data_IF_102565857724
#
_entry.id   IF_102565857724
#
_cell.length_a   1.000
_cell.length_b   1.000
_cell.length_c   1.000
_cell.angle_alpha   90.00
_cell.angle_beta   90.00
_cell.angle_gamma   90.00
#
_symmetry.space_group_name_H-M   'P 1'
#
loop_
_entity.id
_entity.type
_entity.pdbx_description
1 polymer ?
#
# COMPACT_ATOMS: atom_id res chain seq x y z
N UNK A 1 16.50 -5.46 -2.60
CA UNK A 1 17.15 -6.56 -3.70
C UNK A 1 17.80 -7.56 -2.70
N UNK A 2 17.18 -8.61 -3.02
CA UNK A 2 17.37 -9.81 -2.15
C UNK A 2 18.67 -10.54 -2.11
N UNK A 3 19.61 -10.55 -0.83
CA UNK A 3 20.55 -10.40 -0.70
C UNK A 3 20.99 -12.06 -0.65
N UNK A 4 20.22 -12.88 0.35
CA UNK A 4 20.20 -14.13 0.26
C UNK A 4 18.58 -14.67 1.06
N UNK A 5 18.37 -15.93 0.45
CA UNK A 5 17.20 -16.54 1.28
C UNK A 5 17.65 -17.77 1.83
N UNK A 6 16.38 -17.98 2.85
CA UNK A 6 16.13 -18.63 3.91
C UNK A 6 16.01 -20.52 3.64
N UNK A 7 15.78 -21.34 4.07
CA UNK A 7 15.61 -22.97 3.74
C UNK A 7 13.77 -22.67 3.40
N UNK A 8 13.74 -23.62 2.19
CA UNK A 8 12.23 -23.96 1.97
C UNK A 8 12.21 -22.46 0.61
N UNK A 9 13.05 -21.72 0.78
CA UNK A 9 12.36 -20.30 -0.58
C UNK A 9 12.73 -20.76 -1.38
N UNK A 10 11.53 -21.24 -2.70
CA UNK A 10 11.34 -21.71 -4.55
C UNK A 10 11.70 -20.38 -4.83
N UNK A 11 10.84 -19.24 -4.56
CA UNK A 11 10.52 -18.35 -5.49
C UNK A 11 10.77 -17.07 -5.47
N UNK A 12 12.20 -16.75 -4.79
CA UNK A 12 13.29 -15.72 -4.79
C UNK A 12 14.83 -16.17 -4.65
N UNK A 13 15.64 -15.45 -5.40
CA UNK A 13 16.82 -15.46 -5.09
C UNK A 13 17.62 -14.67 -5.00
N UNK A 14 19.07 -14.62 -4.79
CA UNK A 14 19.87 -13.54 -4.78
C UNK A 14 19.39 -12.88 -6.11
N UNK A 15 19.88 -11.22 -6.01
CA UNK A 15 20.12 -10.66 -7.01
C UNK A 15 18.57 -10.55 -7.52
N UNK A 16 17.12 -10.74 -6.99
CA UNK A 16 16.01 -10.42 -7.47
C UNK A 16 15.62 -9.23 -7.11
N UNK A 17 14.33 -8.59 -7.44
CA UNK A 17 14.07 -7.22 -7.12
C UNK A 17 12.83 -7.14 -6.67
N UNK A 18 12.51 -6.60 -5.58
CA UNK A 18 11.58 -6.99 -4.55
C UNK A 18 10.92 -5.92 -3.94
N UNK A 19 10.20 -5.78 -3.95
CA UNK A 19 9.15 -4.89 -2.64
C UNK A 19 8.53 -5.57 -1.71
N UNK A 20 9.08 -5.53 -0.31
CA UNK A 20 8.62 -5.68 1.01
C UNK A 20 7.53 -4.94 1.10
N UNK A 21 6.56 -6.00 1.31
CA UNK A 21 4.84 -5.33 1.57
C UNK A 21 4.43 -5.82 3.03
N UNK A 22 3.87 -4.71 3.85
CA UNK A 22 3.13 -4.70 5.28
C UNK A 22 1.88 -6.42 5.32
N UNK A 23 1.84 -6.81 4.41
CA UNK A 23 1.01 -7.44 4.31
C UNK A 23 1.12 -8.65 3.27
N UNK A 24 0.71 -9.86 3.85
CA UNK A 24 1.67 -11.23 2.48
C UNK A 24 0.68 -11.92 2.38
N UNK A 25 0.97 -12.82 1.75
CA UNK A 25 -0.05 -13.86 0.97
C UNK A 25 0.89 -14.97 0.59
N UNK A 26 0.03 -16.10 1.65
CA UNK A 26 0.77 -17.49 1.70
C UNK A 26 0.85 -18.68 0.59
N UNK A 27 -0.07 -18.47 0.14
CA UNK A 27 -1.14 -19.38 -1.25
C UNK A 27 -1.75 -20.38 -0.78
N UNK A 28 -1.73 -20.78 0.34
CA UNK A 28 -2.21 -22.12 0.77
C UNK A 28 -3.16 -21.61 1.71
N UNK A 29 -3.96 -20.65 2.66
CA UNK A 29 -4.85 -20.34 3.41
C UNK A 29 -6.13 -20.48 2.95
N UNK A 30 -7.74 -20.09 3.46
CA UNK A 30 -8.71 -20.49 2.70
C UNK A 30 -8.81 -18.81 1.94
N UNK A 31 -8.42 -17.52 2.38
CA UNK A 31 -8.45 -16.29 2.09
C UNK A 31 -7.36 -16.40 0.70
N UNK A 32 -6.13 -16.76 0.72
CA UNK A 32 -5.47 -17.07 -0.19
C UNK A 32 -5.73 -17.90 -1.37
N UNK A 33 -6.69 -18.81 -1.49
CA UNK A 33 -7.50 -19.25 -2.23
C UNK A 33 -8.78 -18.80 -2.73
N UNK A 34 -9.39 -18.02 -2.18
CA UNK A 34 -10.35 -17.14 -2.37
C UNK A 34 -9.94 -16.10 -3.79
N UNK A 35 -11.02 -15.93 -4.61
CA UNK A 35 -10.79 -15.15 -5.78
C UNK A 35 -11.94 -13.33 -5.38
N UNK A 36 -12.57 -13.25 -4.05
CA UNK A 36 -12.56 -12.00 -3.19
C UNK A 36 -11.51 -11.56 -2.85
N UNK A 37 -10.91 -12.27 -1.68
CA UNK A 37 -9.66 -11.53 -0.52
C UNK A 37 -8.66 -11.28 -0.98
N UNK A 38 -7.72 -10.38 -0.40
CA UNK A 38 -6.36 -10.34 -0.18
C UNK A 38 -5.74 -10.55 1.53
N UNK A 39 -6.65 -10.77 2.26
CA UNK A 39 -6.37 -11.27 3.99
C UNK A 39 -6.02 -12.17 4.35
N UNK A 40 -4.60 -12.54 4.33
CA UNK A 40 -3.95 -13.87 4.30
C UNK A 40 -4.72 -14.31 5.64
N UNK A 41 -4.80 -15.58 5.98
CA UNK A 41 -4.93 -15.75 7.65
C UNK A 41 -3.42 -15.75 8.23
N UNK A 42 -2.54 -16.22 7.50
CA UNK A 42 -0.71 -16.23 8.24
C UNK A 42 0.16 -14.86 7.93
N UNK A 43 -0.39 -13.94 7.31
CA UNK A 43 0.43 -13.02 6.70
C UNK A 43 -0.46 -11.67 6.80
N UNK A 44 -1.52 -11.72 7.17
CA UNK A 44 -2.37 -10.17 7.66
C UNK A 44 -1.60 -9.37 8.32
N UNK A 45 -1.74 -7.89 8.00
CA UNK A 45 -1.14 -6.64 9.24
C UNK A 45 -1.53 -7.39 10.31
N UNK A 46 -0.12 -6.97 11.28
CA UNK A 46 -0.32 -7.20 12.41
C UNK A 46 0.94 -5.74 13.12
N UNK A 47 -0.09 -5.06 14.06
CA UNK A 47 1.30 -3.37 13.97
C UNK A 47 1.92 -4.37 15.77
N UNK A 48 1.53 -4.85 16.21
CA UNK A 48 1.95 -5.24 17.48
C UNK A 48 3.33 -6.45 17.49
N UNK A 49 3.08 -7.06 16.29
CA UNK A 49 4.46 -8.13 16.39
C UNK A 49 5.91 -7.37 15.71
N UNK A 50 5.98 -7.11 17.06
CA UNK A 50 7.70 -6.97 16.84
C UNK A 50 8.87 -8.46 16.95
N UNK A 51 8.35 -9.27 15.88
CA UNK A 51 9.47 -10.29 15.58
C UNK A 51 8.56 -11.09 14.44
N UNK A 52 9.61 -12.36 13.88
CA UNK A 52 9.65 -13.10 13.09
C UNK A 52 8.63 -13.96 13.65
N UNK A 53 7.35 -14.72 12.65
CA UNK A 53 6.84 -15.45 12.55
C UNK A 53 7.50 -16.78 13.06
N UNK A 54 8.47 -17.10 12.07
CA UNK A 54 8.83 -18.33 12.10
C UNK A 54 9.52 -19.05 13.78
N UNK A 55 10.17 -17.79 14.09
CA UNK A 55 10.63 -18.52 15.88
C UNK A 55 10.04 -17.76 16.65
N UNK A 56 9.34 -16.06 16.15
CA UNK A 56 8.93 -15.39 17.35
C UNK A 56 10.07 -14.68 17.99
N UNK A 57 11.51 -14.32 17.00
CA UNK A 57 12.38 -13.70 17.98
C UNK A 57 12.59 -12.35 16.68
N UNK A 58 13.24 -11.72 16.86
CA UNK A 58 13.72 -10.28 16.08
C UNK A 58 14.92 -11.15 15.30
N UNK A 59 15.17 -9.97 14.25
CA UNK A 59 16.65 -10.35 13.28
C UNK A 59 17.50 -8.91 13.38
N UNK A 60 17.34 -8.06 14.62
CA UNK A 60 17.76 -7.03 15.13
C UNK A 60 18.51 -6.66 15.97
N UNK A 61 19.02 -6.34 16.95
CA UNK A 61 20.15 -6.48 17.63
C UNK A 61 20.98 -5.12 17.45
N UNK A 62 21.29 -4.06 18.85
CA UNK A 62 22.88 -3.31 18.79
C UNK A 62 22.78 -3.59 20.93
N UNK A 63 24.60 -3.87 20.73
CA UNK A 63 25.10 -4.15 21.93
C UNK A 63 24.17 -5.32 22.98
N UNK A 64 23.75 -6.18 22.06
CA UNK A 64 23.04 -7.37 22.60
C UNK A 64 21.33 -7.22 22.81
N UNK A 65 20.97 -5.70 23.15
CA UNK A 65 19.89 -5.84 22.71
C UNK A 65 18.88 -5.75 21.96
N UNK A 66 18.00 -6.64 22.01
CA UNK A 66 16.64 -6.93 20.51
C UNK A 66 16.46 -5.27 20.18
N UNK A 67 15.85 -5.18 18.78
CA UNK A 67 15.43 -4.03 18.45
C UNK A 67 14.07 -4.70 17.86
N UNK A 68 12.87 -4.11 18.24
CA UNK A 68 11.46 -4.82 17.38
C UNK A 68 11.47 -4.19 15.65
N UNK A 69 10.91 -5.55 15.26
CA UNK A 69 10.45 -5.49 13.42
C UNK A 69 9.05 -4.64 13.78
N UNK A 70 9.24 -3.68 12.46
CA UNK A 70 7.89 -3.03 12.26
C UNK A 70 6.98 -3.70 11.45
N UNK A 71 6.05 -3.66 11.18
CA UNK A 71 4.96 -4.80 10.26
C UNK A 71 5.62 -5.65 9.55
N UNK A 72 6.21 -6.61 10.15
CA UNK A 72 7.45 -7.59 9.35
C UNK A 72 7.68 -7.51 8.11
N UNK A 73 8.47 -5.63 7.98
CA UNK A 73 9.05 -5.27 7.25
C UNK A 73 9.92 -4.22 7.58
N UNK A 74 10.29 -3.86 8.42
CA UNK A 74 11.68 -2.81 9.15
C UNK A 74 12.44 -2.12 7.87
N UNK A 75 11.35 -1.56 6.70
CA UNK A 75 12.44 -0.90 5.79
C UNK A 75 13.41 0.12 5.94
N UNK A 76 13.45 1.20 6.85
CA UNK A 76 14.70 2.16 7.84
C UNK A 76 16.18 1.48 7.73
N UNK A 77 16.21 0.41 7.37
CA UNK A 77 17.41 -0.42 7.86
C UNK A 77 18.37 -0.52 6.39
N UNK A 78 19.82 -0.65 6.37
CA UNK A 78 20.71 -0.95 4.83
C UNK A 78 20.00 -2.50 4.57
N UNK A 79 19.85 -3.28 5.32
CA UNK A 79 19.22 -4.41 5.28
C UNK A 79 17.70 -4.97 6.18
N UNK A 80 17.19 -6.08 5.84
CA UNK A 80 16.38 -6.65 6.47
C UNK A 80 15.47 -7.85 6.31
N UNK A 81 15.21 -8.53 7.54
CA UNK A 81 14.73 -9.52 6.90
C UNK A 81 13.19 -9.50 6.67
N UNK A 82 12.69 -10.34 5.87
CA UNK A 82 11.09 -10.18 5.92
C UNK A 82 10.53 -11.80 5.10
N UNK A 83 9.04 -11.89 5.51
CA UNK A 83 8.93 -13.85 5.34
C UNK A 83 8.59 -13.15 3.97
N UNK A 84 9.00 -14.50 3.39
CA UNK A 84 8.84 -14.45 1.57
C UNK A 84 7.56 -14.70 1.19
N UNK A 85 6.65 -14.75 1.60
CA UNK A 85 5.12 -14.47 1.25
C UNK A 85 4.94 -12.95 1.54
N UNK A 86 5.74 -12.37 2.18
CA UNK A 86 5.59 -10.58 2.05
C UNK A 86 6.35 -9.87 1.56
N UNK A 87 7.11 -10.36 0.26
CA UNK A 87 7.98 -10.25 -0.76
C UNK A 87 7.38 -10.37 -2.35
N UNK A 88 7.14 -8.83 -2.79
CA UNK A 88 7.12 -9.13 -4.02
C UNK A 88 7.78 -9.23 -4.93
N UNK A 89 8.13 -9.62 -5.81
CA UNK A 89 9.12 -9.98 -6.51
C UNK A 89 8.41 -8.95 -8.22
N UNK A 90 9.32 -8.30 -8.49
CA UNK A 90 9.35 -6.84 -9.44
C UNK A 90 9.75 -7.24 -10.85
N UNK A 91 9.58 -6.33 -11.81
CA UNK A 91 10.42 -6.13 -12.90
C UNK A 91 12.23 -6.13 -12.52
N UNK A 92 13.31 -6.48 -13.00
CA UNK A 92 14.45 -6.28 -12.81
C UNK A 92 14.87 -4.85 -13.49
N UNK A 93 14.75 -4.09 -14.41
CA UNK A 93 14.47 -3.07 -14.86
C UNK A 93 13.86 -1.54 -14.14
N UNK A 94 12.73 -1.62 -13.46
CA UNK A 94 12.54 -1.11 -12.06
C UNK A 94 12.85 -0.15 -11.34
N UNK A 95 13.06 1.25 -11.12
CA UNK A 95 13.68 2.23 -11.08
C UNK A 95 13.13 2.18 -9.39
N UNK A 96 13.83 1.67 -8.28
CA UNK A 96 13.50 1.13 -7.31
C UNK A 96 13.06 2.58 -6.34
N UNK A 97 13.58 3.80 -6.39
CA UNK A 97 13.64 4.91 -6.19
C UNK A 97 12.23 5.25 -6.41
N UNK A 98 11.76 4.71 -7.59
CA UNK A 98 10.19 5.17 -7.58
C UNK A 98 9.11 4.30 -6.86
N UNK A 99 9.31 3.10 -7.55
CA UNK A 99 8.70 1.75 -7.45
C UNK A 99 8.04 1.77 -5.78
N UNK A 100 9.16 2.24 -4.75
CA UNK A 100 9.39 1.78 -3.37
C UNK A 100 7.90 2.17 -2.91
N UNK A 101 7.13 2.82 -3.61
CA UNK A 101 5.72 4.04 -2.67
C UNK A 101 4.51 2.97 -3.60
N UNK A 102 4.59 2.26 -4.63
CA UNK A 102 4.00 0.68 -4.99
C UNK A 102 3.07 0.09 -3.56
N UNK A 103 4.46 -0.05 -2.40
CA UNK A 103 4.30 -1.33 -1.36
C UNK A 103 2.98 -1.01 -0.69
N UNK A 104 2.59 0.11 -0.65
CA UNK A 104 1.63 1.11 0.40
C UNK A 104 0.41 1.73 -0.15
N UNK A 105 0.60 3.08 0.33
CA UNK A 105 -0.65 3.90 -0.21
C UNK A 105 -1.27 4.30 -1.46
N UNK A 106 -0.17 4.01 -1.97
CA UNK A 106 -0.69 4.63 -3.97
C UNK A 106 -1.16 3.55 -4.26
N UNK A 107 -1.16 1.87 -4.24
CA UNK A 107 -1.68 0.72 -4.51
C UNK A 107 -2.94 0.44 -3.60
N UNK A 108 -2.85 1.42 -2.33
CA UNK A 108 -4.35 0.87 -1.26
C UNK A 108 -5.22 2.21 -2.28
N UNK A 109 -4.83 3.44 -2.63
CA UNK A 109 -5.95 3.93 -3.25
C UNK A 109 -6.16 3.86 -4.71
N UNK A 110 -5.32 3.23 -5.43
CA UNK A 110 -5.55 2.48 -6.78
C UNK A 110 -6.39 1.46 -6.75
N UNK A 111 -6.21 0.79 -5.70
CA UNK A 111 -7.28 -0.71 -5.97
C UNK A 111 -8.58 -0.40 -5.06
N UNK A 112 -8.53 0.34 -4.37
CA UNK A 112 -9.49 0.88 -3.89
C UNK A 112 -10.90 1.17 -4.88
N UNK A 113 -10.01 2.46 -5.37
CA UNK A 113 -11.00 2.78 -7.06
C UNK A 113 -11.13 1.75 -8.07
N UNK A 114 -10.26 0.96 -8.41
CA UNK A 114 -10.08 0.26 -9.69
C UNK A 114 -10.43 -1.72 -9.59
N UNK A 115 -10.43 -1.76 -8.16
CA UNK A 115 -10.83 -2.94 -7.74
C UNK A 115 -12.13 -3.39 -6.80
N UNK A 116 -12.64 -2.47 -6.14
CA UNK A 116 -13.45 -2.09 -4.87
C UNK A 116 -14.55 -1.16 -5.51
N UNK A 117 -14.40 -0.04 -5.78
CA UNK A 117 -15.26 0.64 -6.45
C UNK A 117 -15.87 0.72 -7.85
N UNK A 118 -15.30 0.46 -8.82
CA UNK A 118 -15.39 0.44 -10.11
C UNK A 118 -16.39 0.84 -10.64
N UNK A 119 -15.95 2.63 -11.04
CA UNK A 119 -16.62 3.29 -11.20
C UNK A 119 -16.96 3.32 -12.96
N UNK A 120 -17.74 3.26 -13.10
CA UNK A 120 -18.26 3.73 -14.88
C UNK A 120 -17.60 4.75 -15.63
N UNK A 121 -16.95 5.09 -16.59
CA UNK A 121 -16.77 5.87 -17.51
C UNK A 121 -18.01 6.89 -17.35
N UNK A 122 -17.53 7.98 -16.97
CA UNK A 122 -18.60 9.39 -17.07
C UNK A 122 -18.93 9.45 -15.29
N UNK A 123 -19.14 8.95 -14.62
CA UNK A 123 -18.98 8.68 -12.96
C UNK A 123 -18.63 9.89 -12.30
N UNK A 124 -19.28 10.52 -11.70
CA UNK A 124 -18.92 11.31 -10.33
C UNK A 124 -18.32 10.35 -9.39
N UNK A 125 -17.07 10.46 -8.68
CA UNK A 125 -16.56 10.63 -7.74
C UNK A 125 -16.50 11.07 -6.84
N UNK A 126 -16.20 11.11 -5.46
CA UNK A 126 -15.82 12.06 -4.36
C UNK A 126 -15.00 11.44 -3.38
N UNK A 127 -13.89 12.18 -3.20
CA UNK A 127 -12.47 11.57 -2.10
C UNK A 127 -12.20 11.69 -1.36
N UNK A 128 -12.74 11.27 0.22
CA UNK A 128 -12.44 11.92 1.47
C UNK A 128 -10.76 11.81 2.05
N UNK A 129 -9.99 13.10 1.87
CA UNK A 129 -8.51 13.32 2.19
C UNK A 129 -7.90 13.07 0.80
N UNK A 130 -7.09 14.41 0.85
CA UNK A 130 -5.83 14.65 -0.36
C UNK A 130 -4.51 13.73 0.36
N UNK A 131 -4.27 12.79 0.91
CA UNK A 131 -2.81 12.68 1.03
C UNK A 131 -2.66 11.46 0.04
N UNK A 132 -1.57 10.78 0.00
CA UNK A 132 -1.15 9.68 -1.01
C UNK A 132 -2.29 8.60 -0.98
N UNK A 133 -3.16 7.94 -0.61
CA UNK A 133 -4.50 7.14 -0.58
C UNK A 133 -5.16 7.61 -1.45
N UNK A 134 -5.70 8.71 -1.18
CA UNK A 134 -6.59 9.38 -1.85
C UNK A 134 -6.50 10.48 -3.13
N UNK A 135 -4.97 10.71 -3.32
CA UNK A 135 -4.31 11.16 -4.27
C UNK A 135 -4.59 9.81 -5.84
N UNK A 136 -3.89 8.73 -5.05
CA UNK A 136 -4.01 7.27 -5.84
C UNK A 136 -5.22 7.02 -6.18
N UNK A 137 -6.23 7.32 -4.93
CA UNK A 137 -7.34 6.85 -5.54
C UNK A 137 -8.37 7.93 -6.46
N UNK A 138 -7.88 8.94 -6.99
CA UNK A 138 -8.25 9.73 -7.69
C UNK A 138 -7.73 9.84 -8.93
N UNK A 139 -6.75 9.17 -9.01
CA UNK A 139 -5.56 8.45 -10.29
C UNK A 139 -6.44 7.34 -10.70
N UNK A 140 -6.80 6.49 -9.87
CA UNK A 140 -7.50 5.27 -10.49
C UNK A 140 -8.82 5.52 -10.93
N UNK A 141 -9.91 6.68 -10.25
CA UNK A 141 -10.92 7.32 -11.14
C UNK A 141 -10.70 8.01 -12.30
N UNK A 142 -9.59 8.70 -12.54
CA UNK A 142 -9.47 9.18 -13.66
C UNK A 142 -8.96 8.33 -14.74
N UNK A 143 -8.30 7.07 -14.70
CA UNK A 143 -7.96 5.86 -15.27
C UNK A 143 -9.39 5.30 -15.37
N UNK A 144 -10.73 5.32 -14.63
CA UNK A 144 -12.14 4.39 -14.99
C UNK A 144 -12.74 5.31 -16.11
N UNK A 145 -11.82 6.35 -16.22
CA UNK A 145 -12.75 7.86 -16.84
C UNK A 145 -13.62 8.26 -16.41
N UNK A 146 -13.74 8.54 -15.02
CA UNK A 146 -14.69 9.53 -14.45
C UNK A 146 -14.91 10.38 -14.71
N UNK A 147 -16.00 11.45 -14.65
CA UNK A 147 -15.99 12.94 -15.57
C UNK A 147 -16.16 13.92 -14.41
N UNK A 148 -16.06 13.71 -13.55
CA UNK A 148 -16.10 14.68 -11.94
C UNK A 148 -15.63 14.01 -11.49
N UNK A 149 -14.25 14.40 -10.04
CA UNK A 149 -13.23 13.84 -9.20
C UNK A 149 -13.57 15.00 -8.52
N UNK A 150 -14.20 14.82 -7.15
CA UNK A 150 -14.54 15.65 -6.17
C UNK A 150 -13.93 15.88 -4.91
N UNK A 151 -12.59 16.87 -4.45
CA UNK A 151 -11.65 16.21 -3.52
C UNK A 151 -12.37 16.87 -2.33
N UNK A 152 -12.37 16.06 -1.19
CA UNK A 152 -12.79 16.96 -0.11
C UNK A 152 -11.48 16.94 1.12
N UNK A 153 -10.83 17.79 1.72
CA UNK A 153 -9.50 17.85 2.73
C UNK A 153 -9.80 19.57 3.24
N UNK A 154 -9.23 19.12 4.81
CA UNK A 154 -9.15 20.44 5.86
C UNK A 154 -8.36 21.34 4.79
N UNK A 155 -7.06 20.78 4.24
CA UNK A 155 -6.00 21.32 3.84
C UNK A 155 -6.14 22.29 2.35
N UNK A 156 -6.73 23.06 1.89
CA UNK A 156 -7.16 24.03 0.85
C UNK A 156 -5.33 23.72 0.06
N UNK A 157 -5.01 23.98 0.39
CA UNK A 157 -2.56 23.89 -0.35
C UNK A 157 -3.11 22.83 -0.98
N UNK A 158 -3.70 21.91 -0.58
CA UNK A 158 -3.26 20.41 -0.98
C UNK A 158 -3.72 20.15 -2.63
N UNK A 159 -5.23 21.32 -2.87
CA UNK A 159 -5.81 21.36 -4.15
C UNK A 159 -5.29 21.45 -5.59
N UNK A 160 -4.31 22.51 -5.61
CA UNK A 160 -3.40 22.48 -6.72
C UNK A 160 -2.61 21.25 -7.24
N UNK A 161 -2.05 20.55 -6.18
CA UNK A 161 -1.25 19.54 -6.76
C UNK A 161 -2.39 18.22 -6.97
N UNK A 162 -3.21 18.10 -6.03
CA UNK A 162 -3.96 16.98 -6.38
C UNK A 162 -4.98 17.20 -7.68
N UNK A 163 -5.36 18.55 -8.29
CA UNK A 163 -5.26 18.55 -10.35
C UNK A 163 -4.72 17.50 -10.96
N UNK A 164 -3.32 17.32 -10.30
CA UNK A 164 -2.36 16.52 -11.35
C UNK A 164 -2.95 15.10 -11.15
N UNK A 165 -3.65 14.50 -10.56
CA UNK A 165 -3.95 13.25 -10.40
C UNK A 165 -5.34 13.04 -10.33
N UNK A 166 -6.33 14.26 -11.36
CA UNK A 166 -7.71 14.17 -12.05
C UNK A 166 -8.77 14.27 -10.78
N UNK A 167 -8.47 15.36 -10.01
CA UNK A 167 -9.23 16.10 -8.73
C UNK A 167 -9.86 17.60 -9.72
N UNK A 168 -10.64 17.42 -10.12
CA UNK A 168 -11.66 18.61 -10.90
C UNK A 168 -12.54 19.28 -9.91
N UNK A 169 -12.95 19.07 -9.16
CA UNK A 169 -13.47 19.65 -7.91
C UNK A 169 -13.02 19.97 -6.43
N UNK A 170 -12.96 20.89 -5.89
CA UNK A 170 -12.56 21.01 -4.17
C UNK A 170 -13.65 21.70 -3.06
N UNK A 171 -14.10 20.30 -2.25
CA UNK A 171 -14.64 21.05 -0.98
C UNK A 171 -13.56 20.64 -0.02
N UNK A 172 -13.57 21.99 1.29
CA UNK A 172 -12.93 22.31 2.00
C UNK A 172 -14.75 22.25 3.19
N UNK A 173 -14.35 21.28 4.29
CA UNK A 173 -15.72 21.35 5.09
C UNK A 173 -15.58 22.43 5.94
N UNK A 174 -14.53 23.27 5.94
CA UNK A 174 -14.66 24.22 6.99
C UNK A 174 -15.04 25.70 6.23
N UNK A 175 -15.08 25.31 4.92
CA UNK A 175 -15.70 26.57 4.32
C UNK A 175 -17.46 26.30 4.28
N UNK A 176 -18.29 25.87 4.87
CA UNK A 176 -19.61 25.16 5.07
C UNK A 176 -20.18 24.95 6.75
N UNK A 177 -21.03 25.92 7.04
CA UNK A 177 -22.05 25.81 8.39
C UNK A 177 -22.94 24.93 8.43
N UNK A 178 -23.02 24.15 7.03
CA UNK A 178 -24.42 23.14 6.92
C UNK A 178 -23.94 21.99 6.21
N UNK A 179 -24.83 21.19 5.86
CA UNK A 179 -24.66 19.90 4.50
C UNK A 179 -24.51 20.40 3.38
N UNK A 180 -23.37 20.27 2.57
CA UNK A 180 -22.96 20.60 1.65
C UNK A 180 -24.68 20.41 0.70
N UNK A 181 -25.38 19.13 0.78
CA UNK A 181 -26.61 18.99 -0.02
C UNK A 181 -27.56 20.34 0.88
N UNK A 182 -27.78 20.83 1.54
CA UNK A 182 -28.61 22.08 1.95
C UNK A 182 -28.55 22.92 1.73
#
# INVERSE_FOLDING_TARGET
>A
IVESVGEGVTDLKPGDKVLPIFTGECKECRHCKSSESNMCDLLRINTDRGAMIGDGKTRFSKNGQPIHHFLGTSTFSEYTVVHVGCLAKINPEAPLDKVCVLSCGVSTGLGATLNVAKPTKGSTVAIFGLGAVGLAAAEGARLAGASRIIGVDLNPSRFEEAKKFGITEFVNPKDHNKPVQE
#
